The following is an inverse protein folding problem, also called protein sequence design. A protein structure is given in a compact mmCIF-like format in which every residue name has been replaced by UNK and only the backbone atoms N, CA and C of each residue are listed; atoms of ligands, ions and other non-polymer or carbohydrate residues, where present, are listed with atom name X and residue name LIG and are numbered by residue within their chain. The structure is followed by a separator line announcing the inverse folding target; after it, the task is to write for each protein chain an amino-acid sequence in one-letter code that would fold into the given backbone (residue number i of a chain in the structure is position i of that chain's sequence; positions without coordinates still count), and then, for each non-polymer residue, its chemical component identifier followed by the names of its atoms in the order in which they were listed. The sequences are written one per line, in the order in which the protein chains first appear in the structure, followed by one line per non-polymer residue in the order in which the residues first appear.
data_IF_080495260356
#
_entry.id   IF_080495260356
#
_cell.length_a   1.000
_cell.length_b   1.000
_cell.length_c   1.000
_cell.angle_alpha   90.00
_cell.angle_beta   90.00
_cell.angle_gamma   90.00
#
_symmetry.space_group_name_H-M   'P 1'
#
loop_
_entity.id
_entity.type
_entity.pdbx_description
1 polymer ?
#
# COMPACT_ATOMS: atom_id res chain seq x y z
N UNK A 1 -13.53 -15.36 -12.04
CA UNK A 1 -12.41 -14.79 -10.84
C UNK A 1 -11.79 -13.15 -11.59
N UNK A 2 -12.35 -12.35 -10.54
CA UNK A 2 -11.49 -11.14 -11.05
C UNK A 2 -10.09 -11.08 -9.59
N UNK A 3 -9.30 -10.61 -9.88
CA UNK A 3 -8.11 -10.57 -9.60
C UNK A 3 -7.74 -9.12 -8.96
N UNK A 4 -8.04 -9.28 -7.62
CA UNK A 4 -7.84 -7.73 -6.72
C UNK A 4 -6.64 -6.62 -6.42
N UNK A 5 -5.51 -7.35 -7.38
CA UNK A 5 -4.30 -6.40 -7.28
C UNK A 5 -3.89 -6.83 -9.10
N UNK A 6 -5.18 -7.12 -10.27
CA UNK A 6 -4.38 -7.51 -11.23
C UNK A 6 -3.87 -6.36 -12.28
N UNK A 7 -2.94 -6.50 -13.35
CA UNK A 7 -2.52 -5.73 -14.04
C UNK A 7 -3.25 -4.39 -14.56
N UNK A 8 -4.69 -5.36 -15.20
CA UNK A 8 -5.99 -4.17 -15.34
C UNK A 8 -6.32 -3.39 -14.39
N UNK A 9 -6.66 -4.07 -13.13
CA UNK A 9 -6.61 -2.70 -12.11
C UNK A 9 -5.40 -1.60 -12.16
N UNK A 10 -4.58 -1.83 -11.74
CA UNK A 10 -3.96 -0.56 -11.36
C UNK A 10 -3.18 -0.35 -12.79
N UNK A 11 -3.37 -0.74 -13.86
CA UNK A 11 -3.54 0.35 -15.68
C UNK A 11 -4.78 1.30 -15.55
N UNK A 12 -5.77 0.36 -15.12
CA UNK A 12 -7.06 1.35 -15.02
C UNK A 12 -7.06 2.72 -13.86
N UNK A 13 -6.35 2.12 -12.83
CA UNK A 13 -6.38 3.24 -11.72
C UNK A 13 -5.43 4.07 -12.08
N UNK A 14 -3.91 3.90 -13.00
CA UNK A 14 -3.28 5.01 -13.02
C UNK A 14 -3.77 5.84 -13.90
N UNK A 15 -4.81 5.10 -15.03
CA UNK A 15 -5.36 6.02 -15.78
C UNK A 15 -6.19 7.46 -15.32
N UNK A 16 -6.91 6.57 -14.17
CA UNK A 16 -8.10 7.75 -13.65
C UNK A 16 -6.99 8.43 -13.43
N UNK A 17 -6.52 7.93 -12.57
CA UNK A 17 -5.22 9.34 -11.40
C UNK A 17 -4.92 9.91 -12.65
N UNK A 18 -4.63 9.75 -13.69
CA UNK A 18 -4.00 10.97 -15.02
C UNK A 18 -4.50 11.72 -15.78
N UNK A 19 -6.25 11.29 -15.92
CA UNK A 19 -7.31 12.26 -16.19
C UNK A 19 -7.41 13.25 -14.61
N UNK A 20 -7.37 12.77 -13.72
CA UNK A 20 -7.88 13.78 -12.64
C UNK A 20 -6.86 14.64 -12.90
N UNK A 21 -5.52 14.45 -12.62
CA UNK A 21 -4.32 14.97 -12.65
C UNK A 21 -3.93 16.71 -13.58
N UNK A 22 -4.47 15.83 -14.59
CA UNK A 22 -4.77 17.14 -15.81
C UNK A 22 -6.21 18.18 -15.42
N UNK A 23 -7.09 17.16 -15.24
CA UNK A 23 -8.37 18.34 -14.68
C UNK A 23 -7.77 19.35 -13.84
N UNK A 24 -6.80 19.07 -12.45
CA UNK A 24 -6.96 20.13 -11.70
C UNK A 24 -5.02 20.44 -11.83
N UNK A 25 -4.72 20.37 -13.23
CA UNK A 25 -3.11 20.56 -13.56
C UNK A 25 -1.98 20.59 -12.58
N UNK A 26 -1.99 19.56 -11.79
CA UNK A 26 -0.53 18.97 -11.37
C UNK A 26 -0.29 18.11 -11.42
N UNK A 27 1.09 17.87 -11.02
CA UNK A 27 2.52 17.77 -11.82
C UNK A 27 3.06 16.51 -11.04
N UNK A 28 2.28 16.51 -9.53
CA UNK A 28 2.73 15.96 -8.59
C UNK A 28 1.72 15.00 -7.67
N UNK A 29 1.46 14.01 -7.25
CA UNK A 29 0.84 13.20 -6.15
C UNK A 29 1.27 12.52 -5.29
N UNK A 30 0.36 12.25 -4.26
CA UNK A 30 0.35 11.27 -2.65
C UNK A 30 -0.71 10.67 -3.17
N UNK A 31 -0.41 9.45 -2.95
CA UNK A 31 -1.32 7.99 -2.86
C UNK A 31 -1.28 7.42 -1.59
N UNK A 32 -2.64 7.69 -1.07
CA UNK A 32 -3.30 6.95 0.25
C UNK A 32 -3.90 5.64 -0.16
N UNK A 33 -3.87 4.63 0.59
CA UNK A 33 -4.36 3.28 0.58
C UNK A 33 -4.86 2.33 1.74
N UNK A 34 -5.85 2.38 1.85
CA UNK A 34 -6.39 1.68 2.89
C UNK A 34 -6.67 -0.22 2.41
N UNK A 35 -6.14 -0.90 3.39
CA UNK A 35 -6.43 -2.28 3.66
C UNK A 35 -5.47 -2.63 1.87
N UNK A 36 -6.41 -3.21 1.00
CA UNK A 36 -5.86 -3.91 -0.25
C UNK A 36 -5.87 -2.71 -0.83
N UNK A 37 -6.64 -1.38 -1.20
CA UNK A 37 -6.24 0.19 -1.43
C UNK A 37 -4.55 0.37 -1.52
N UNK A 38 -4.42 -0.31 -0.64
CA UNK A 38 -2.90 -0.30 0.41
C UNK A 38 -1.96 -1.06 -1.09
N UNK A 39 -2.38 -1.99 -1.62
CA UNK A 39 -1.70 -2.51 -2.40
C UNK A 39 -1.39 -1.98 -3.50
N UNK A 40 -2.85 -1.82 -3.98
CA UNK A 40 -3.10 -0.81 -5.31
C UNK A 40 -2.22 0.41 -5.30
N UNK A 41 -2.47 1.68 -4.11
CA UNK A 41 -2.07 2.21 -4.43
C UNK A 41 -0.23 2.15 -4.19
N UNK A 42 0.63 1.30 -3.51
CA UNK A 42 1.87 1.05 -4.03
C UNK A 42 2.43 0.46 -5.27
N UNK A 43 1.69 -0.49 -5.82
CA UNK A 43 1.70 -0.77 -7.55
C UNK A 43 1.18 0.40 -8.58
N UNK A 44 0.48 1.37 -7.89
CA UNK A 44 0.23 2.57 -9.14
C UNK A 44 1.86 3.23 -8.59
N UNK A 45 1.98 3.23 -7.83
CA UNK A 45 3.69 3.83 -7.17
C UNK A 45 4.64 3.73 -8.13
N UNK A 46 4.46 2.08 -8.00
CA UNK A 46 5.89 1.51 -8.49
C UNK A 46 5.81 1.55 -10.02
N UNK A 47 4.44 1.99 -11.11
CA UNK A 47 4.42 1.94 -12.26
C UNK A 47 4.23 3.56 -12.88
N UNK A 48 4.85 4.96 -11.78
CA UNK A 48 4.51 6.24 -12.15
C UNK A 48 6.17 7.03 -11.22
N UNK A 49 6.58 7.38 -12.29
CA UNK A 49 7.42 8.18 -11.79
C UNK A 49 7.27 9.91 -10.80
N UNK A 50 5.44 10.29 -11.12
CA UNK A 50 4.84 11.44 -10.40
C UNK A 50 4.46 11.47 -9.35
N UNK A 51 4.88 10.22 -8.35
CA UNK A 51 4.69 9.77 -7.34
C UNK A 51 5.21 10.31 -6.12
N UNK A 52 5.26 11.41 -5.18
CA UNK A 52 6.31 12.19 -4.23
C UNK A 52 5.88 10.82 -3.19
N UNK A 53 4.97 10.29 -2.54
CA UNK A 53 4.78 9.51 -1.40
C UNK A 53 3.68 8.40 -1.54
N UNK A 54 3.74 7.52 -0.73
CA UNK A 54 2.65 6.47 -0.39
C UNK A 54 2.58 6.70 0.74
N UNK A 55 1.32 5.90 1.17
CA UNK A 55 0.37 6.40 2.33
C UNK A 55 -0.67 5.39 2.56
N UNK A 56 -0.11 4.45 3.43
CA UNK A 56 -0.98 3.06 3.67
C UNK A 56 -1.48 2.98 5.24
N UNK A 57 -2.90 2.48 5.22
CA UNK A 57 -3.55 2.23 6.30
C UNK A 57 -4.06 0.72 6.36
N UNK A 58 -3.42 -0.06 7.83
CA UNK A 58 -3.95 -1.49 7.49
C UNK A 58 -3.45 -2.26 6.42
N UNK A 59 -2.61 -1.51 5.30
CA UNK A 59 -2.19 -2.27 4.41
C UNK A 59 -1.96 -3.58 4.01
N UNK A 60 -2.65 -4.60 3.11
CA UNK A 60 -2.13 -5.66 2.44
C UNK A 60 -0.66 -5.39 1.73
N UNK A 61 -0.01 -5.32 1.88
CA UNK A 61 1.69 -4.43 1.54
C UNK A 61 2.41 -6.01 0.81
N UNK A 62 2.39 -7.05 1.46
CA UNK A 62 2.76 -8.69 1.16
C UNK A 62 1.98 -9.69 0.95
N UNK A 63 1.04 -9.88 -0.06
CA UNK A 63 0.12 -10.42 -0.20
C UNK A 63 0.25 -12.10 -0.13
N UNK A 64 1.13 -12.36 -0.45
CA UNK A 64 1.44 -13.66 -0.08
C UNK A 64 2.09 -14.42 1.25
N UNK A 65 2.60 -13.53 2.19
CA UNK A 65 2.84 -13.81 3.24
C UNK A 65 1.73 -13.77 4.37
N UNK A 66 0.86 -12.97 3.92
CA UNK A 66 -0.59 -12.53 4.54
C UNK A 66 -1.58 -13.74 4.10
N UNK A 67 -1.61 -14.33 3.22
CA UNK A 67 -2.02 -15.78 2.45
C UNK A 67 -1.85 -17.12 3.52
N UNK A 68 -0.09 -16.84 3.24
CA UNK A 68 0.11 -17.48 4.32
C UNK A 68 -0.43 -17.40 5.83
N UNK A 69 0.23 -16.53 6.28
CA UNK A 69 -0.27 -16.40 7.35
C UNK A 69 -1.52 -16.83 7.98
N UNK A 70 -2.67 -16.35 7.00
CA UNK A 70 -4.26 -17.14 7.23
C UNK A 70 -4.71 -18.32 6.67
N UNK A 71 -3.91 -19.12 6.30
CA UNK A 71 -3.77 -19.98 5.77
C UNK A 71 -5.15 -20.28 4.50
N UNK A 72 -5.08 -19.26 3.38
CA UNK A 72 -5.83 -19.42 2.85
C UNK A 72 -5.47 -19.25 1.60
N UNK A 73 -6.18 -19.34 0.36
CA UNK A 73 -6.03 -18.99 -0.69
C UNK A 73 -4.95 -18.38 -1.26
N UNK A 74 -3.88 -18.94 -2.23
CA UNK A 74 -2.96 -17.42 -2.80
C UNK A 74 -3.67 -16.65 -3.73
N UNK A 75 -3.72 -15.18 -3.87
CA UNK A 75 -4.15 -15.03 -4.95
C UNK A 75 -2.93 -14.59 -5.89
N UNK A 76 -2.82 -16.01 -6.89
CA UNK A 76 -1.89 -16.49 -7.92
C UNK A 76 -2.42 -14.93 -9.35
N UNK A 77 -3.19 -14.45 -9.07
CA UNK A 77 -3.68 -13.69 -10.67
C UNK A 77 -3.33 -12.30 -10.05
N UNK A 78 -2.96 -11.71 -8.78
CA UNK A 78 -2.52 -10.73 -8.47
C UNK A 78 -1.38 -10.24 -8.27
N UNK A 79 -0.81 -8.94 -8.69
CA UNK A 79 0.64 -8.24 -8.45
C UNK A 79 0.79 -8.48 -6.68
N UNK A 80 2.02 -8.67 -6.31
CA UNK A 80 2.45 -8.51 -5.08
C UNK A 80 3.28 -7.01 -4.94
N UNK A 81 3.01 -6.14 -4.33
CA UNK A 81 3.71 -4.61 -4.09
C UNK A 81 5.38 -5.18 -3.47
N UNK A 82 5.57 -6.33 -2.75
CA UNK A 82 6.82 -6.39 -2.22
C UNK A 82 7.61 -6.77 -3.74
N UNK A 83 7.23 -7.40 -4.21
CA UNK A 83 7.91 -7.79 -5.87
C UNK A 83 8.27 -6.46 -6.83
N UNK A 84 8.11 -5.36 -6.09
CA UNK A 84 8.32 -4.54 -6.62
C UNK A 84 9.03 -3.26 -5.57
N UNK A 85 9.85 -4.20 -5.09
CA UNK A 85 10.02 -3.06 -3.76
C UNK A 85 11.98 -2.09 -4.06
N UNK A 86 12.21 -2.55 -5.85
CA UNK A 86 13.29 -1.83 -6.91
C UNK A 86 12.73 -0.75 -7.06
N UNK A 87 11.39 -1.07 -7.79
CA UNK A 87 10.78 0.52 -8.48
C UNK A 87 10.31 1.43 -7.17
N UNK A 88 9.75 0.86 -6.24
CA UNK A 88 9.53 1.84 -4.91
C UNK A 88 11.05 2.05 -3.82
N UNK A 89 11.59 2.37 -4.54
CA UNK A 89 12.95 2.20 -3.40
C UNK A 89 12.93 3.46 -3.45
N UNK A 90 13.20 4.72 -4.16
CA UNK A 90 13.03 5.67 -4.17
C UNK A 90 11.99 6.42 -3.28
N UNK A 91 10.68 6.11 -3.46
CA UNK A 91 9.71 6.77 -3.22
C UNK A 91 9.10 6.32 -1.85
N UNK A 92 9.93 7.72 -0.82
CA UNK A 92 9.15 7.53 0.30
C UNK A 92 7.45 6.80 0.72
N UNK A 93 7.78 6.16 1.69
CA UNK A 93 6.27 5.44 2.38
C UNK A 93 6.25 5.61 4.17
N UNK A 94 4.57 5.77 4.29
CA UNK A 94 4.36 6.14 5.73
C UNK A 94 3.55 4.84 5.42
N UNK A 95 3.48 3.95 6.22
CA UNK A 95 2.47 2.31 6.83
C UNK A 95 1.82 2.97 8.07
N UNK A 96 0.72 3.33 8.20
CA UNK A 96 -0.10 3.13 9.81
C UNK A 96 -0.57 1.75 9.51
N UNK A 97 0.05 1.03 10.48
CA UNK A 97 -0.66 -0.25 11.15
C UNK A 97 -1.25 -0.33 12.40
N UNK A 98 -2.26 -1.41 12.48
CA UNK A 98 -3.21 -1.12 13.91
C UNK A 98 -2.41 -2.19 15.30
N UNK A 99 -1.97 -1.99 16.00
CA UNK A 99 -1.92 -3.02 17.13
C UNK A 99 -2.66 -4.14 17.13
N UNK A 100 -4.17 -4.09 16.91
CA UNK A 100 -5.16 -5.00 17.06
C UNK A 100 -5.49 -5.30 15.80
N UNK A 101 -4.97 -4.92 14.62
CA UNK A 101 -5.30 -5.37 13.72
C UNK A 101 -5.34 -7.25 13.40
N UNK A 102 -5.96 -8.32 13.38
CA UNK A 102 -6.18 -9.30 12.71
C UNK A 102 -6.19 -9.68 11.37
N UNK A 103 -6.40 -8.31 10.72
CA UNK A 103 -7.23 -8.96 9.45
C UNK A 103 -6.14 -8.96 8.72
N UNK A 104 -4.80 -7.58 8.63
CA UNK A 104 -3.90 -7.56 8.18
C UNK A 104 -2.88 -7.14 9.45
N UNK A 105 -2.53 -8.28 9.98
CA UNK A 105 -0.88 -7.93 11.00
C UNK A 105 -0.39 -7.01 10.91
N UNK A 106 0.47 -6.73 11.47
CA UNK A 106 1.53 -5.67 11.35
C UNK A 106 3.13 -6.55 10.86
N UNK A 107 2.79 -7.77 11.17
CA UNK A 107 3.58 -8.36 10.41
C UNK A 107 4.06 -8.54 8.83
N UNK A 108 2.53 -8.40 8.32
CA UNK A 108 2.12 -8.01 6.77
C UNK A 108 3.22 -7.09 6.11
N UNK A 109 2.88 -5.79 6.72
CA UNK A 109 4.17 -4.63 6.73
C UNK A 109 5.09 -4.78 6.90
N UNK A 110 5.88 -4.99 7.78
CA UNK A 110 7.10 -5.23 8.66
C UNK A 110 7.99 -6.19 7.22
N UNK A 111 7.11 -7.45 6.90
CA UNK A 111 7.95 -8.00 5.58
C UNK A 111 7.81 -7.09 4.60
N UNK A 112 7.10 -6.42 4.38
CA UNK A 112 7.19 -5.48 3.13
C UNK A 112 8.49 -4.33 3.46
N UNK A 113 8.16 -4.22 4.90
CA UNK A 113 9.18 -2.93 4.66
C UNK A 113 10.62 -3.27 5.11
N UNK A 114 10.98 -4.91 5.14
CA UNK A 114 12.50 -5.42 5.34
C UNK A 114 13.18 -5.41 4.35
N UNK A 115 12.39 -5.53 3.10
CA UNK A 115 13.08 -5.78 1.89
C UNK A 115 13.95 -4.27 1.50
N UNK A 116 13.66 -3.75 2.04
CA UNK A 116 14.11 -2.26 1.62
C UNK A 116 15.63 -1.69 2.18
N UNK A 117 16.20 -1.43 1.35
CA UNK A 117 18.03 -1.10 2.00
C UNK A 117 17.61 0.02 3.06
N UNK A 118 17.15 1.25 2.52
CA UNK A 118 16.33 2.51 3.46
C UNK A 118 15.28 1.97 3.85
N UNK A 119 15.70 1.62 5.30
CA UNK A 119 14.47 2.30 6.74
C UNK A 119 13.85 3.70 6.90
N UNK A 120 14.89 4.61 6.46
CA UNK A 120 14.64 5.97 7.03
C UNK A 120 13.66 6.94 5.87
N UNK A 121 13.40 6.38 4.93
CA UNK A 121 12.16 6.87 4.21
C UNK A 121 11.19 5.63 3.71
N UNK A 122 10.86 4.47 4.26
CA UNK A 122 10.28 3.34 4.57
C UNK A 122 9.98 3.20 6.03
N UNK A 123 8.66 4.01 6.57
CA UNK A 123 8.68 4.02 7.58
C UNK A 123 7.04 3.14 7.86
N UNK A 124 7.12 2.50 9.89
CA UNK A 124 6.33 2.41 10.56
C UNK A 124 5.51 2.83 11.30
N UNK A 125 3.94 3.18 10.98
CA UNK A 125 3.60 4.08 12.28
C UNK A 125 2.76 2.77 12.93
N UNK A 126 2.81 2.39 14.15
CA UNK A 126 1.77 1.58 15.06
C UNK A 126 0.61 1.98 15.98
N UNK A 127 -0.21 1.71 15.76
CA UNK A 127 -1.17 2.81 16.04
C UNK A 127 -2.17 1.42 17.34
N UNK A 128 -1.67 1.82 18.53
CA UNK A 128 -1.31 0.42 19.38
C UNK A 128 -3.17 0.52 19.65
N UNK A 129 -4.35 0.93 19.58
CA UNK A 129 -5.47 0.15 19.83
C UNK A 129 -6.44 -0.31 18.88
N UNK A 130 -5.98 0.17 17.69
CA UNK A 130 -6.55 0.23 16.25
C UNK A 130 -6.59 -1.19 15.95
N UNK A 131 -7.63 -1.81 15.31
CA UNK A 131 -7.83 -2.81 14.38
C UNK A 131 -7.86 -2.19 13.35
N UNK A 132 -8.58 -3.84 12.39
CA UNK A 132 -8.63 -3.50 11.00
C UNK A 132 -9.79 -2.02 10.56
N UNK A 133 -10.87 -2.58 10.94
CA UNK A 133 -12.21 -1.66 10.54
C UNK A 133 -11.93 -0.46 11.10
N UNK A 134 -11.57 -0.48 12.31
CA UNK A 134 -12.19 1.02 13.25
C UNK A 134 -10.60 2.10 13.76
N UNK A 135 -10.95 3.69 14.09
CA UNK A 135 -10.29 4.31 15.19
C UNK A 135 -9.19 4.98 14.32
N UNK A 136 -9.44 5.17 13.14
CA UNK A 136 -8.33 6.11 11.84
C UNK A 136 -8.54 7.54 12.14
N UNK A 137 -9.02 7.64 12.65
CA UNK A 137 -10.00 9.43 12.38
C UNK A 137 -8.56 10.16 12.80
N UNK A 138 -8.07 9.95 13.73
CA UNK A 138 -6.52 10.35 14.20
C UNK A 138 -5.30 9.98 13.04
N UNK A 139 -5.70 9.47 12.04
CA UNK A 139 -4.39 9.10 11.44
C UNK A 139 -4.69 10.22 10.24
N UNK A 140 -5.44 10.79 9.55
CA UNK A 140 -6.17 11.73 8.19
C UNK A 140 -5.30 12.91 8.96
N UNK A 141 -4.90 13.19 10.16
CA UNK A 141 -4.66 14.23 10.57
C UNK A 141 -2.99 14.88 10.00
N UNK A 142 -2.19 13.55 10.10
CA UNK A 142 -1.15 13.43 10.18
C UNK A 142 -0.35 13.55 8.47
N UNK A 143 -1.15 13.65 7.71
CA UNK A 143 -0.83 14.26 6.23
C UNK A 143 -1.82 14.80 5.76
#
# INVERSE_FOLDING_TARGET
MGSRFSNEVIEATSEAISLIKRQYKTIEIELVGYSGGAAVAALVAAARSDVTRVITVAGNLNHSYWTQLHRVTPLGDSQNPVDYAKQLEATPQLHFVGGRDSTVPKSVVESYVEVFPDSTIHTIQVIRENGHNCCWEGVSAQF
#
